data_IF_232557227150
#
_entry.id   IF_232557227150
#
_cell.length_a   1.000
_cell.length_b   1.000
_cell.length_c   1.000
_cell.angle_alpha   90.00
_cell.angle_beta   90.00
_cell.angle_gamma   90.00
#
_symmetry.space_group_name_H-M   'P 1'
#
loop_
_entity.id
_entity.type
_entity.pdbx_description
1 polymer ?
#
# COMPACT_ATOMS: atom_id res chain seq x y z
N UNK A 1 0.16 -14.77 4.72
CA UNK A 1 1.52 -14.29 6.05
C UNK A 1 0.71 -13.59 7.07
N UNK A 2 0.69 -13.06 8.26
CA UNK A 2 0.49 -11.82 8.98
C UNK A 2 1.68 -10.82 9.01
N UNK A 3 0.91 -10.30 10.39
CA UNK A 3 1.49 -8.90 10.01
C UNK A 3 2.79 -8.93 10.48
N UNK A 4 3.58 -9.58 11.52
CA UNK A 4 4.89 -10.05 11.70
C UNK A 4 5.79 -10.52 11.04
N UNK A 5 4.83 -11.59 10.15
CA UNK A 5 5.86 -11.84 8.78
C UNK A 5 5.92 -11.11 7.79
N UNK A 6 4.95 -9.93 7.78
CA UNK A 6 4.73 -9.49 6.42
C UNK A 6 6.08 -8.07 6.69
N UNK A 7 5.90 -8.05 7.97
CA UNK A 7 7.16 -6.85 8.95
C UNK A 7 8.80 -7.06 8.69
N UNK A 8 8.65 -8.68 8.97
CA UNK A 8 10.02 -9.11 9.11
C UNK A 8 10.28 -9.32 7.15
N UNK A 9 9.80 -9.88 6.18
CA UNK A 9 9.74 -9.80 4.78
C UNK A 9 10.62 -8.29 4.73
N UNK A 10 9.68 -7.04 4.69
CA UNK A 10 10.04 -6.20 4.33
C UNK A 10 11.28 -5.08 4.79
N UNK A 11 11.49 -5.96 6.27
CA UNK A 11 12.93 -5.82 6.95
C UNK A 11 13.95 -6.15 6.19
N UNK A 12 14.08 -7.75 5.73
CA UNK A 12 14.85 -8.87 4.94
C UNK A 12 14.84 -7.95 3.36
N UNK A 13 14.03 -7.39 2.94
CA UNK A 13 13.92 -6.90 1.61
C UNK A 13 14.82 -5.34 1.32
N UNK A 14 15.07 -4.68 -0.06
CA UNK A 14 15.24 -3.49 -0.04
C UNK A 14 14.36 -2.85 -1.72
N UNK A 15 14.98 -1.88 -2.17
CA UNK A 15 14.43 -1.88 -3.32
C UNK A 15 13.30 -1.89 -3.77
N UNK A 16 11.83 -1.71 -2.88
CA UNK A 16 11.06 -2.07 -2.85
C UNK A 16 9.58 -1.12 -3.93
N UNK A 17 9.00 -1.77 -5.11
CA UNK A 17 8.64 -0.91 -5.55
C UNK A 17 7.06 -0.94 -4.89
N UNK A 18 6.24 0.02 -5.03
CA UNK A 18 4.75 -0.49 -4.39
C UNK A 18 4.04 0.19 -5.49
N UNK A 19 2.63 -0.57 -5.75
CA UNK A 19 2.16 -0.96 -6.89
C UNK A 19 0.48 -0.78 -5.92
N UNK A 20 -0.38 0.31 -6.35
CA UNK A 20 -1.43 0.43 -6.58
C UNK A 20 -2.55 -0.17 -7.09
N UNK A 21 -3.86 -0.11 -7.34
CA UNK A 21 -4.88 -0.80 -8.18
C UNK A 21 -5.01 0.60 -9.60
N UNK A 22 -5.81 -0.02 -10.29
CA UNK A 22 -5.91 1.00 -11.68
C UNK A 22 -6.94 1.94 -11.23
N UNK A 23 -6.73 3.38 -11.64
CA UNK A 23 -7.86 4.10 -10.99
C UNK A 23 -7.95 4.34 -9.62
N UNK A 24 -6.93 4.68 -8.96
CA UNK A 24 -6.50 4.52 -7.56
C UNK A 24 -6.92 5.79 -6.69
N UNK A 25 -7.81 5.07 -5.36
CA UNK A 25 -8.17 5.94 -4.86
C UNK A 25 -7.35 6.13 -3.43
N UNK A 26 -8.46 6.88 -2.39
CA UNK A 26 -7.47 7.61 -0.95
C UNK A 26 -7.12 6.00 -0.26
N UNK A 27 -7.68 4.88 -0.29
CA UNK A 27 -7.05 3.87 0.68
C UNK A 27 -5.84 3.33 -0.28
N UNK A 28 -5.93 2.87 -1.88
CA UNK A 28 -4.70 2.42 -2.14
C UNK A 28 -3.20 3.35 -1.80
N UNK A 29 -3.60 4.66 -2.38
CA UNK A 29 -2.61 5.85 -2.44
C UNK A 29 -2.16 6.21 -1.24
N UNK A 30 -2.83 6.25 -0.11
CA UNK A 30 -3.10 6.87 1.42
C UNK A 30 -2.04 5.53 2.21
N UNK A 31 -2.42 4.46 2.05
CA UNK A 31 -1.82 2.85 2.16
C UNK A 31 -0.40 3.21 1.85
N UNK A 32 -0.42 2.66 0.86
CA UNK A 32 1.16 2.74 -0.32
C UNK A 32 2.11 4.23 0.15
N UNK A 33 1.60 5.09 0.03
CA UNK A 33 2.18 6.03 0.58
C UNK A 33 2.63 6.34 2.12
N UNK A 34 2.09 5.87 2.85
CA UNK A 34 2.50 5.87 4.22
C UNK A 34 3.50 4.82 4.38
N UNK A 35 3.56 3.38 3.60
CA UNK A 35 3.93 2.36 4.16
C UNK A 35 5.33 2.81 3.38
N UNK A 36 5.32 3.24 2.08
CA UNK A 36 6.32 4.36 1.53
C UNK A 36 7.74 4.67 2.30
N UNK A 37 6.38 5.84 3.27
CA UNK A 37 7.49 6.83 3.95
C UNK A 37 7.78 6.03 5.16
N UNK A 38 7.15 4.88 5.93
CA UNK A 38 8.00 4.14 6.71
C UNK A 38 9.25 3.10 6.44
N UNK A 39 9.00 2.74 5.31
CA UNK A 39 9.98 2.35 4.61
C UNK A 39 11.05 3.03 4.30
N UNK A 40 10.88 4.63 4.15
CA UNK A 40 12.08 5.31 3.61
C UNK A 40 12.94 5.45 5.53
N UNK A 41 12.01 5.63 6.19
CA UNK A 41 12.31 5.99 7.26
C UNK A 41 13.27 4.99 8.40
N UNK A 42 13.18 4.01 7.74
CA UNK A 42 14.06 2.53 8.41
C UNK A 42 15.01 2.51 7.38
N UNK A 43 15.38 2.98 6.30
CA UNK A 43 16.40 3.15 5.43
C UNK A 43 16.45 2.45 4.30
N UNK A 44 15.23 1.98 4.37
CA UNK A 44 15.15 1.44 3.03
C UNK A 44 14.92 1.83 1.53
N UNK A 45 15.14 1.68 0.32
CA UNK A 45 15.05 2.36 -0.55
C UNK A 45 13.51 1.53 -1.55
N UNK A 46 12.44 2.67 -1.55
CA UNK A 46 11.16 2.08 -1.43
C UNK A 46 10.52 3.42 -2.31
N UNK A 47 9.81 2.79 -3.45
CA UNK A 47 9.22 4.55 -4.26
C UNK A 47 7.26 3.60 -4.61
N UNK A 48 6.77 4.39 -4.94
CA UNK A 48 5.13 4.40 -5.34
C UNK A 48 5.62 3.98 -7.13
N UNK A 49 5.07 2.99 -8.11
CA UNK A 49 5.30 2.80 -9.21
C UNK A 49 3.81 4.35 -10.10
N UNK A 50 4.74 5.04 -10.63
CA UNK A 50 3.84 6.15 -11.24
C UNK A 50 2.82 5.36 -12.04
N UNK A 51 1.56 5.68 -11.54
CA UNK A 51 0.51 5.36 -12.39
C UNK A 51 -0.02 6.22 -12.80
N UNK A 52 -0.11 6.13 -13.95
CA UNK A 52 -0.99 7.30 -14.87
C UNK A 52 -2.47 7.13 -14.33
N UNK A 53 -3.04 6.87 -13.88
CA UNK A 53 -4.56 6.92 -13.38
C UNK A 53 -4.57 8.27 -12.05
N UNK A 54 -3.46 7.51 -11.12
CA UNK A 54 -3.56 9.13 -10.12
C UNK A 54 -4.06 10.28 -10.75
N UNK A 55 -5.22 10.70 -10.09
CA UNK A 55 -6.03 12.02 -10.25
C UNK A 55 -5.08 12.82 -9.66
N UNK A 56 -5.38 14.18 -10.17
CA UNK A 56 -4.52 15.28 -9.63
C UNK A 56 -5.11 15.47 -8.13
N UNK A 57 -6.41 15.47 -7.80
CA UNK A 57 -6.84 15.24 -6.51
C UNK A 57 -6.03 15.01 -5.32
N UNK A 58 -5.60 12.87 -5.73
CA UNK A 58 -4.36 12.50 -5.40
C UNK A 58 -3.20 12.54 -4.90
N UNK A 59 -2.99 13.44 -6.27
CA UNK A 59 -1.22 13.28 -6.82
C UNK A 59 -0.13 13.76 -5.81
N UNK A 60 -1.58 15.37 -5.64
CA UNK A 60 -0.52 16.29 -4.84
C UNK A 60 0.12 15.98 -3.03
N UNK A 61 -1.02 14.68 -2.55
CA UNK A 61 -0.37 14.14 -1.43
C UNK A 61 0.55 12.96 -1.15
N UNK A 62 0.77 12.15 -2.71
CA UNK A 62 1.67 11.21 -3.16
C UNK A 62 2.87 11.33 -4.32
N UNK A 63 2.70 12.96 -4.66
CA UNK A 63 4.11 13.02 -5.59
C UNK A 63 5.69 12.76 -4.95
N UNK A 64 5.72 13.03 -3.75
CA UNK A 64 6.96 12.46 -3.37
C UNK A 64 7.18 11.35 -3.17
N UNK A 65 6.79 10.50 -3.41
CA UNK A 65 6.87 8.75 -3.13
C UNK A 65 6.90 8.28 -4.48
N UNK A 66 6.08 8.50 -5.46
CA UNK A 66 6.04 8.41 -7.09
C UNK A 66 7.64 8.25 -7.72
N UNK A 67 7.89 7.10 -8.96
CA UNK A 67 8.88 7.32 -9.25
C UNK A 67 8.75 6.49 -10.70
N UNK A 68 9.07 7.61 -12.00
CA UNK A 68 9.07 7.33 -13.09
C UNK A 68 10.66 6.03 -13.21
N UNK A 69 11.37 6.25 -13.13
CA UNK A 69 12.70 5.36 -13.22
C UNK A 69 13.10 4.76 -11.62
N UNK A 70 12.80 3.66 -10.97
CA UNK A 70 13.20 2.94 -9.77
C UNK A 70 13.57 1.74 -10.48
N UNK A 71 14.91 1.16 -9.94
CA UNK A 71 14.94 0.09 -10.39
C UNK A 71 15.02 -0.92 -8.66
N UNK A 72 14.05 -1.50 -9.08
CA UNK A 72 13.75 -2.42 -8.13
C UNK A 72 13.98 -3.78 -8.05
N UNK A 73 14.02 -4.10 -6.99
CA UNK A 73 14.53 -5.86 -6.39
C UNK A 73 13.11 -6.60 -6.38
N UNK A 74 12.26 -5.98 -5.66
CA UNK A 74 10.55 -6.55 -5.11
C UNK A 74 9.62 -5.60 -5.81
N UNK A 75 8.17 -6.05 -5.46
CA UNK A 75 6.95 -5.46 -5.81
C UNK A 75 6.45 -5.71 -4.56
N UNK A 76 5.48 -5.28 -3.92
CA UNK A 76 4.41 -4.85 -2.79
C UNK A 76 3.22 -3.95 -3.34
N UNK A 77 2.22 -4.92 -3.62
CA UNK A 77 0.83 -4.08 -3.79
C UNK A 77 0.31 -3.83 -2.46
N UNK A 78 -0.29 -2.94 -2.62
CA UNK A 78 -1.83 -2.12 -1.74
C UNK A 78 -2.93 -1.84 -2.08
N UNK A 79 -4.01 -2.63 -1.44
CA UNK A 79 -5.30 -2.50 -1.82
C UNK A 79 -5.45 -3.46 -3.10
N UNK A 80 -4.99 -4.09 -4.04
CA UNK A 80 -5.24 -4.65 -5.24
C UNK A 80 -5.71 -5.97 -4.97
N UNK A 81 -6.94 -6.37 -5.18
CA UNK A 81 -7.91 -7.18 -4.71
C UNK A 81 -7.49 -8.72 -5.80
N UNK A 82 -7.40 -7.83 -7.20
CA UNK A 82 -7.07 -8.99 -8.41
C UNK A 82 -5.84 -8.84 -9.06
N UNK A 83 -4.95 -9.39 -10.26
CA UNK A 83 -3.85 -9.07 -10.98
C UNK A 83 -4.24 -8.26 -12.15
N UNK A 84 -5.72 -8.39 -12.72
CA UNK A 84 -5.99 -7.53 -12.93
C UNK A 84 -6.08 -5.85 -13.30
N UNK A 85 -6.31 -5.82 -11.69
CA UNK A 85 -6.58 -4.11 -11.25
C UNK A 85 -4.88 -3.64 -11.09
N UNK A 86 -3.94 -4.23 -11.80
CA UNK A 86 -2.72 -3.75 -11.45
C UNK A 86 -2.50 -2.62 -12.46
N UNK A 87 -1.53 -1.24 -12.15
CA UNK A 87 -1.39 -0.08 -12.62
C UNK A 87 -1.23 -0.68 -14.21
N UNK A 88 -2.13 0.44 -15.00
CA UNK A 88 -1.51 -0.01 -16.41
C UNK A 88 -0.15 0.23 -16.50
N UNK A 89 0.39 -0.18 -17.09
CA UNK A 89 2.30 -0.06 -17.20
C UNK A 89 3.01 -0.81 -16.85
N UNK A 90 2.70 -1.29 -15.49
CA UNK A 90 3.33 -2.33 -15.33
C UNK A 90 3.07 -3.89 -15.47
N UNK A 91 4.38 -4.53 -15.71
CA UNK A 91 3.95 -5.52 -16.32
C UNK A 91 5.32 -6.49 -15.07
N UNK A 92 4.70 -7.45 -14.86
CA UNK A 92 5.48 -8.15 -13.64
C UNK A 92 4.68 -9.36 -12.71
N UNK A 93 5.06 -9.91 -11.95
CA UNK A 93 4.76 -10.30 -10.89
C UNK A 93 4.94 -9.67 -9.45
N UNK A 94 3.64 -10.46 -8.43
CA UNK A 94 3.77 -9.48 -6.92
C UNK A 94 4.52 -10.12 -5.95
N UNK A 95 5.38 -9.71 -5.48
CA UNK A 95 6.08 -10.87 -4.55
C UNK A 95 5.21 -10.22 -2.97
N UNK A 96 4.70 -9.35 -2.91
CA UNK A 96 3.74 -9.65 -1.61
C UNK A 96 2.44 -8.56 -1.96
N UNK A 97 1.67 -9.39 -1.59
CA UNK A 97 0.08 -8.20 -1.27
C UNK A 97 -0.36 -7.77 0.17
N UNK A 98 -0.55 -6.69 0.62
CA UNK A 98 -1.92 -6.04 1.41
C UNK A 98 -3.29 -5.62 1.28
N UNK A 99 -3.94 -6.18 1.51
CA UNK A 99 -5.21 -6.39 1.25
C UNK A 99 -6.56 -6.75 2.29
N UNK A 100 -7.45 -5.92 2.04
CA UNK A 100 -8.41 -5.75 2.88
C UNK A 100 -9.95 -7.04 2.29
N UNK A 101 -9.74 -6.80 0.88
CA UNK A 101 -10.41 -7.51 0.24
C UNK A 101 -11.07 -9.30 0.45
N UNK A 102 -12.13 -9.51 0.93
CA UNK A 102 -12.25 -11.39 0.85
C UNK A 102 -12.20 -11.72 -0.06
N UNK A 103 -12.55 -11.23 -1.20
CA UNK A 103 -12.81 -11.10 -2.64
C UNK A 103 -11.21 -11.85 -3.45
N UNK A 104 -10.42 -11.33 -3.04
CA UNK A 104 -8.66 -11.51 -2.97
C UNK A 104 -8.37 -12.56 -4.11
N UNK A 105 -8.13 -12.42 -5.23
CA UNK A 105 -7.75 -13.76 -5.96
C UNK A 105 -6.10 -14.33 -5.66
N UNK A 106 -5.57 -14.16 -4.91
CA UNK A 106 -4.34 -14.63 -4.08
C UNK A 106 -3.26 -14.78 -5.31
N UNK A 107 -2.84 -14.20 -6.46
CA UNK A 107 -2.36 -13.52 -7.06
C UNK A 107 -0.88 -13.27 -7.05
N UNK A 108 -0.77 -12.71 -5.80
CA UNK A 108 0.61 -12.45 -5.56
C UNK A 108 1.57 -13.78 -4.58
N UNK A 109 2.62 -13.43 -4.83
CA UNK A 109 3.43 -14.83 -3.56
C UNK A 109 3.33 -14.86 -2.37
N UNK A 110 2.95 -13.74 -1.81
CA UNK A 110 2.66 -14.13 -0.70
C UNK A 110 1.56 -12.69 0.00
N UNK A 111 0.52 -13.09 0.82
CA UNK A 111 -0.71 -12.71 0.85
C UNK A 111 -1.01 -12.40 2.28
N UNK A 112 -0.80 -10.98 2.88
CA UNK A 112 -1.55 -10.16 3.95
C UNK A 112 -2.86 -9.84 3.60
N UNK A 113 -4.03 -10.80 4.20
CA UNK A 113 -5.39 -10.39 4.04
C UNK A 113 -5.70 -10.49 4.83
N UNK A 114 -6.89 -9.14 5.74
CA UNK A 114 -7.89 -8.91 6.60
C UNK A 114 -9.21 -8.66 5.89
N UNK A 115 -9.65 -9.76 5.54
CA UNK A 115 -11.33 -8.71 5.10
C UNK A 115 -12.09 -8.20 6.58
N UNK A 116 -11.87 -8.51 7.42
CA UNK A 116 -12.66 -7.92 8.93
C UNK A 116 -12.03 -6.18 9.08
N UNK A 117 -11.26 -5.47 8.24
CA UNK A 117 -10.81 -4.63 8.15
C UNK A 117 -11.75 -3.44 7.05
N UNK A 118 -12.29 -2.31 7.95
CA UNK A 118 -13.11 -0.98 7.10
C UNK A 118 -11.79 -0.86 6.07
N UNK A 119 -10.13 -0.92 5.78
CA UNK A 119 -9.95 -1.09 4.52
C UNK A 119 -8.54 -0.91 4.72
N UNK A 120 -7.68 -1.48 3.88
CA UNK A 120 -6.12 -1.60 3.56
C UNK A 120 -5.40 -0.95 4.61
N UNK A 121 -5.46 0.82 4.33
CA UNK A 121 -4.86 1.53 5.31
C UNK A 121 -5.10 0.97 7.17
N UNK A 122 -5.68 0.09 7.51
CA UNK A 122 -5.84 -0.05 8.78
C UNK A 122 -4.62 -1.54 8.85
N UNK A 123 -4.61 -2.36 7.84
CA UNK A 123 -3.57 -3.15 7.40
C UNK A 123 -2.18 -2.65 7.64
N UNK A 124 -2.42 -1.95 6.77
CA UNK A 124 -0.53 -1.08 7.03
C UNK A 124 -0.61 -0.07 7.50
N UNK A 125 -1.44 0.49 8.70
CA UNK A 125 -1.04 0.51 10.07
C UNK A 125 -0.29 -0.28 11.12
N UNK A 126 -0.92 -1.39 10.99
CA UNK A 126 -0.65 -2.20 11.91
C UNK A 126 1.08 -2.55 11.43
N UNK A 127 1.10 -3.45 10.18
CA UNK A 127 2.56 -3.12 9.62
C UNK A 127 3.71 -2.15 10.01
N UNK A 128 3.00 -1.10 9.96
CA UNK A 128 4.06 0.39 10.19
C UNK A 128 4.47 0.00 11.43
N UNK A 129 3.65 0.01 12.69
CA UNK A 129 3.98 -0.65 13.86
C UNK A 129 4.79 -1.46 13.94
N UNK A 130 4.53 -2.81 13.52
CA UNK A 130 5.36 -3.91 13.79
C UNK A 130 6.91 -3.51 13.07
N UNK A 131 7.04 -2.38 12.08
CA UNK A 131 8.37 -2.19 11.54
C UNK A 131 9.18 -1.01 12.62
N UNK A 132 8.43 0.02 12.51
CA UNK A 132 8.94 0.86 13.25
C UNK A 132 8.48 1.74 14.96
N UNK A 133 7.74 0.87 15.57
CA UNK A 133 6.78 1.16 16.71
C UNK A 133 6.04 1.70 16.51
N UNK A 134 5.76 3.31 15.99
CA UNK A 134 5.62 4.31 16.02
C UNK A 134 5.17 4.90 14.12
N UNK A 135 3.91 5.85 14.36
CA UNK A 135 3.87 6.54 13.11
C UNK A 135 3.73 7.77 13.25
N UNK A 136 4.77 8.41 11.59
CA UNK A 136 4.46 10.01 12.04
C UNK A 136 3.27 10.83 11.80
N UNK A 137 3.57 12.23 12.34
CA UNK A 137 2.26 12.66 11.27
C UNK A 137 2.16 12.62 10.00
N UNK A 138 2.98 12.39 8.94
CA UNK A 138 2.73 12.09 7.30
C UNK A 138 2.17 11.13 7.87
N UNK A 139 2.60 9.81 7.81
CA UNK A 139 2.21 8.80 7.72
C UNK A 139 0.39 8.68 8.58
N UNK A 140 0.31 8.85 9.62
CA UNK A 140 -1.31 9.22 10.53
C UNK A 140 -2.07 10.20 9.71
N UNK A 141 -1.73 11.26 8.68
CA UNK A 141 -2.18 12.01 7.92
C UNK A 141 -2.68 11.06 6.06
N UNK A 142 -1.92 10.18 6.06
CA UNK A 142 -1.91 9.61 4.53
C UNK A 142 -3.06 8.14 4.85
N UNK A 143 -2.62 7.43 6.31
CA UNK A 143 -3.59 6.35 6.57
C UNK A 143 -5.06 6.94 6.88
N UNK A 144 -5.31 8.11 7.53
CA UNK A 144 -6.63 8.96 7.68
C UNK A 144 -7.30 8.98 6.36
N UNK A 145 -6.28 9.28 5.61
CA UNK A 145 -7.08 9.55 3.86
C UNK A 145 -7.54 8.05 3.31
N UNK A 146 -6.48 7.22 3.79
CA UNK A 146 -6.78 5.58 3.35
C UNK A 146 -8.38 5.69 3.79
N UNK A 147 -8.17 5.30 5.44
CA UNK A 147 -9.58 4.81 5.82
C UNK A 147 -10.90 5.82 5.78
N UNK A 148 -10.69 7.25 5.52
CA UNK A 148 -11.61 8.21 5.47
C UNK A 148 -12.02 7.70 4.08
N UNK A 149 -11.68 7.65 3.24
CA UNK A 149 -11.80 7.24 1.70
C UNK A 149 -13.01 6.34 1.66
N UNK A 150 -12.26 4.88 2.23
CA UNK A 150 -12.88 3.48 1.91
C UNK A 150 -14.27 3.41 2.84
N UNK A 151 -14.07 4.04 3.85
CA UNK A 151 -15.57 3.87 4.65
C UNK A 151 -16.62 4.68 4.55
N UNK A 152 -16.08 5.88 3.34
CA UNK A 152 -17.22 6.93 2.86
C UNK A 152 -17.71 8.09 4.02
N UNK A 153 -16.23 8.30 4.72
CA UNK A 153 -16.17 9.37 5.75
C UNK A 153 -17.46 8.71 6.73
N UNK A 154 -16.71 7.52 7.58
CA UNK A 154 -17.57 7.29 8.35
C UNK A 154 -18.84 6.69 8.51
N UNK A 155 -19.48 6.73 7.31
CA UNK A 155 -20.85 7.31 7.22
C UNK A 155 -20.97 5.44 6.56
N UNK A 156 -20.10 4.61 6.13
CA UNK A 156 -20.19 3.34 5.65
C UNK A 156 -19.32 2.44 7.28
N UNK A 157 -20.13 1.53 7.04
CA UNK A 157 -20.42 0.01 8.37
C UNK A 157 -19.91 -1.25 7.19
N UNK A 158 -18.23 -0.98 6.68
CA UNK A 158 -17.78 -2.28 6.03
C UNK A 158 -17.37 -3.63 6.99
N UNK A 159 -17.56 -4.17 7.98
CA UNK A 159 -17.63 -4.25 9.07
C UNK A 159 -18.98 -4.88 9.37
#
# INVERSE_FOLDING_TARGET
MNIKECAAWLNEHDDILILTHIRPDGDTLGGAAALCSALRRTGKNAALFNNPDITPKYFKYVKYFVSDNFDFACTLAVDVAEAHMLPTGFTGTVDVCIDHHPSNSHYAEKLLLDGSKASCGEIVLEVIKALCGDVTAQEASLLYMAVATDCGCFRYANV
#
